data_IF_094712189197
#
_entry.id   IF_094712189197
#
_cell.length_a   1.000
_cell.length_b   1.000
_cell.length_c   1.000
_cell.angle_alpha   90.00
_cell.angle_beta   90.00
_cell.angle_gamma   90.00
#
_symmetry.space_group_name_H-M   'P 1'
#
loop_
_entity.id
_entity.type
_entity.pdbx_description
1 polymer ?
#
# COMPACT_ATOMS: atom_id res chain seq x y z
N UNK A 1 -37.50 -40.04 -33.48
CA UNK A 1 -38.00 -40.98 -32.20
C UNK A 1 -37.69 -40.27 -31.01
N UNK A 2 -39.00 -40.60 -30.06
CA UNK A 2 -39.17 -39.61 -28.41
C UNK A 2 -37.69 -39.78 -27.95
N UNK A 3 -37.27 -39.02 -27.46
CA UNK A 3 -36.43 -39.13 -26.34
C UNK A 3 -36.95 -39.86 -25.16
N UNK A 4 -36.11 -40.72 -24.38
CA UNK A 4 -36.26 -41.71 -23.47
C UNK A 4 -36.44 -40.45 -22.22
N UNK A 5 -37.78 -40.38 -21.36
CA UNK A 5 -38.03 -39.51 -20.19
C UNK A 5 -36.54 -39.53 -19.06
N UNK A 6 -36.05 -40.44 -19.02
CA UNK A 6 -35.21 -40.45 -17.92
C UNK A 6 -33.62 -39.79 -18.89
N UNK A 7 -33.10 -40.12 -20.28
CA UNK A 7 -32.42 -39.06 -21.01
C UNK A 7 -32.15 -37.53 -20.28
N UNK A 8 -33.59 -37.23 -20.69
CA UNK A 8 -34.03 -35.89 -20.53
C UNK A 8 -34.00 -35.07 -19.26
N UNK A 9 -34.30 -36.21 -18.16
CA UNK A 9 -34.00 -36.08 -16.33
C UNK A 9 -32.40 -36.25 -16.70
N UNK A 10 -31.51 -36.63 -17.75
CA UNK A 10 -29.67 -36.91 -16.81
C UNK A 10 -29.34 -35.40 -17.50
N UNK A 11 -29.67 -35.15 -18.38
CA UNK A 11 -29.04 -34.09 -19.64
C UNK A 11 -29.45 -33.00 -18.71
N UNK A 12 -30.92 -32.31 -18.04
CA UNK A 12 -31.20 -31.61 -16.97
C UNK A 12 -30.49 -31.67 -15.93
N UNK A 13 -30.06 -32.75 -15.05
CA UNK A 13 -29.10 -32.75 -13.95
C UNK A 13 -27.59 -32.02 -14.28
N UNK A 14 -27.63 -32.22 -15.32
CA UNK A 14 -26.00 -32.42 -15.84
C UNK A 14 -25.79 -30.58 -15.87
N UNK A 15 -27.01 -30.19 -16.39
CA UNK A 15 -27.15 -28.73 -17.15
C UNK A 15 -27.15 -27.57 -15.94
N UNK A 16 -28.31 -28.19 -15.03
CA UNK A 16 -28.37 -28.19 -13.51
C UNK A 16 -26.59 -27.73 -12.94
N UNK A 17 -26.28 -28.94 -12.78
CA UNK A 17 -25.00 -29.22 -11.91
C UNK A 17 -24.05 -28.48 -12.56
N UNK A 18 -23.82 -28.22 -13.95
CA UNK A 18 -23.03 -27.31 -14.20
C UNK A 18 -23.43 -25.63 -14.59
N UNK A 19 -24.10 -25.48 -14.24
CA UNK A 19 -24.66 -24.10 -14.23
C UNK A 19 -24.53 -23.93 -12.29
N UNK A 20 -24.73 -24.64 -11.32
CA UNK A 20 -24.69 -24.47 -10.60
C UNK A 20 -23.02 -24.40 -9.65
N UNK A 21 -22.22 -25.36 -10.45
CA UNK A 21 -20.62 -25.07 -10.39
C UNK A 21 -20.27 -23.95 -11.41
N UNK A 22 -21.17 -23.12 -11.96
CA UNK A 22 -20.49 -22.04 -12.83
C UNK A 22 -20.65 -20.79 -11.81
N UNK A 23 -21.33 -20.86 -11.07
CA UNK A 23 -21.98 -20.24 -9.74
C UNK A 23 -20.80 -20.08 -8.70
N UNK A 24 -20.04 -21.34 -8.58
CA UNK A 24 -18.61 -21.14 -8.06
C UNK A 24 -17.36 -20.95 -8.67
N UNK A 25 -17.54 -20.45 -9.92
CA UNK A 25 -16.37 -20.27 -10.48
C UNK A 25 -16.00 -18.74 -10.36
N UNK A 26 -17.00 -18.12 -9.27
CA UNK A 26 -16.57 -16.56 -9.45
C UNK A 26 -17.32 -16.04 -8.17
N UNK A 27 -15.89 -15.59 -7.19
CA UNK A 27 -16.51 -14.81 -5.87
C UNK A 27 -15.98 -13.46 -5.99
N UNK A 28 -16.39 -12.42 -5.18
CA UNK A 28 -15.55 -11.14 -4.88
C UNK A 28 -16.22 -10.79 -3.43
N UNK A 29 -14.49 -10.68 -2.87
CA UNK A 29 -13.80 -9.95 -1.49
C UNK A 29 -13.69 -8.53 -2.06
N UNK A 30 -14.48 -7.67 -0.56
CA UNK A 30 -14.08 -6.78 -0.10
C UNK A 30 -12.87 -6.15 0.86
N UNK A 31 -12.12 -5.38 0.82
CA UNK A 31 -10.88 -5.05 1.69
C UNK A 31 -11.20 -3.64 1.84
N UNK A 32 -11.07 -2.98 3.47
CA UNK A 32 -10.76 -1.69 3.91
C UNK A 32 -9.76 -1.53 4.64
N UNK A 33 -8.44 -1.11 4.30
CA UNK A 33 -7.36 -0.85 4.86
C UNK A 33 -6.90 0.36 4.73
N UNK A 34 -5.67 1.10 5.71
CA UNK A 34 -4.83 1.93 5.63
C UNK A 34 -6.14 3.29 5.94
N UNK A 35 -7.03 3.41 7.25
CA UNK A 35 -7.71 4.60 7.47
C UNK A 35 -6.95 5.68 8.24
N UNK A 36 -7.39 6.47 7.92
CA UNK A 36 -6.75 8.13 8.35
C UNK A 36 -7.80 8.52 8.88
N UNK A 37 -7.68 9.27 9.96
CA UNK A 37 -8.06 10.65 10.55
C UNK A 37 -7.97 12.00 10.65
N UNK A 38 -9.00 12.65 9.94
CA UNK A 38 -9.31 13.91 9.41
C UNK A 38 -8.40 14.45 10.61
N UNK A 39 -7.87 15.45 10.77
CA UNK A 39 -7.10 16.20 11.81
C UNK A 39 -7.61 17.05 12.23
N UNK A 40 -9.01 17.01 12.16
CA UNK A 40 -10.14 17.38 13.22
C UNK A 40 -11.28 16.51 14.40
N UNK A 41 -11.18 15.49 13.62
CA UNK A 41 -11.32 14.08 13.94
C UNK A 41 -13.00 13.99 13.55
N UNK A 42 -13.11 14.77 12.45
CA UNK A 42 -15.21 14.40 11.98
C UNK A 42 -14.50 13.79 11.09
N UNK A 43 -13.94 13.09 10.31
CA UNK A 43 -13.88 12.12 9.28
C UNK A 43 -12.61 10.92 9.19
N UNK A 44 -12.95 9.36 8.37
CA UNK A 44 -12.07 8.78 8.07
C UNK A 44 -12.14 9.09 6.69
N UNK A 45 -10.76 8.35 6.17
CA UNK A 45 -10.18 8.43 4.97
C UNK A 45 -10.17 7.00 5.51
N UNK A 46 -10.41 6.14 4.06
CA UNK A 46 -9.62 4.41 3.60
C UNK A 46 -9.49 4.32 2.82
N UNK A 47 -8.89 3.18 2.24
CA UNK A 47 -8.65 2.24 0.54
C UNK A 47 -10.10 1.19 1.19
N UNK A 48 -10.72 1.01 0.11
CA UNK A 48 -11.70 0.01 -0.09
C UNK A 48 -11.14 -0.37 -1.42
N UNK A 49 -10.93 -2.01 -1.16
CA UNK A 49 -10.16 -2.85 -1.99
C UNK A 49 -11.09 -3.75 -2.63
N UNK A 50 -11.96 -4.27 -3.45
CA UNK A 50 -12.54 -4.90 -4.68
C UNK A 50 -12.35 -5.79 -5.49
N UNK A 51 -11.66 -7.26 -4.87
CA UNK A 51 -11.36 -7.75 -5.77
C UNK A 51 -12.22 -9.30 -6.41
N UNK A 52 -12.20 -9.45 -7.82
CA UNK A 52 -12.78 -10.14 -8.34
C UNK A 52 -12.09 -11.46 -8.73
N UNK A 53 -12.79 -12.68 -8.32
CA UNK A 53 -11.74 -14.11 -8.43
C UNK A 53 -12.83 -14.63 -9.35
N UNK A 54 -11.82 -15.42 -10.08
CA UNK A 54 -12.15 -16.96 -11.20
C UNK A 54 -11.75 -17.65 -11.03
N UNK A 55 -11.96 -18.98 -10.71
CA UNK A 55 -11.62 -19.63 -11.09
C UNK A 55 -10.96 -20.47 -12.45
N UNK A 56 -9.16 -20.67 -12.29
CA UNK A 56 -8.69 -21.06 -13.07
C UNK A 56 -8.06 -22.38 -12.89
N UNK A 57 -8.04 -22.78 -14.09
CA UNK A 57 -7.20 -24.55 -14.09
C UNK A 57 -6.15 -24.18 -14.59
N UNK A 58 -4.62 -24.25 -13.81
CA UNK A 58 -3.23 -24.20 -14.32
C UNK A 58 -3.22 -25.32 -14.27
N UNK A 59 -2.67 -25.85 -15.42
CA UNK A 59 -2.47 -27.53 -15.23
C UNK A 59 -2.83 -28.24 -14.54
N UNK A 60 -2.39 -29.25 -13.70
CA UNK A 60 -3.09 -30.07 -12.26
C UNK A 60 -3.74 -28.94 -11.17
N UNK A 61 -3.18 -27.83 -10.91
CA UNK A 61 -4.03 -27.26 -9.69
C UNK A 61 -4.90 -26.47 -10.03
N UNK A 62 -5.85 -25.89 -9.55
CA UNK A 62 -7.18 -25.37 -8.96
C UNK A 62 -6.86 -24.12 -8.15
N UNK A 63 -6.93 -23.10 -8.64
CA UNK A 63 -6.78 -21.56 -8.08
C UNK A 63 -7.67 -20.75 -8.38
N UNK A 64 -7.95 -19.93 -7.72
CA UNK A 64 -8.79 -18.42 -7.63
C UNK A 64 -7.54 -17.63 -7.84
N UNK A 65 -7.87 -17.12 -9.19
CA UNK A 65 -6.97 -15.92 -10.00
C UNK A 65 -7.64 -14.30 -9.51
N UNK A 66 -7.28 -13.61 -9.45
CA UNK A 66 -7.77 -12.68 -9.90
C UNK A 66 -7.85 -12.38 -10.52
N UNK A 67 -9.02 -11.75 -11.74
CA UNK A 67 -8.97 -11.57 -13.02
C UNK A 67 -9.81 -9.96 -13.26
N UNK A 68 -9.80 -9.20 -11.96
CA UNK A 68 -10.03 -7.82 -12.09
C UNK A 68 -9.86 -7.23 -10.58
N UNK A 69 -10.02 -5.89 -10.59
CA UNK A 69 -9.72 -5.67 -9.37
C UNK A 69 -10.62 -4.35 -9.35
N UNK A 70 -10.86 -3.52 -8.41
CA UNK A 70 -11.27 -2.16 -8.27
C UNK A 70 -11.25 -1.40 -7.09
N UNK A 71 -10.28 -0.48 -6.97
CA UNK A 71 -9.46 0.28 -5.73
C UNK A 71 -10.55 1.83 -5.75
N UNK A 72 -10.52 2.37 -4.40
CA UNK A 72 -10.98 3.16 -4.09
C UNK A 72 -10.31 4.03 -2.97
N UNK A 73 -10.27 5.27 -3.36
CA UNK A 73 -10.51 6.05 -1.77
C UNK A 73 -11.02 6.88 -1.71
N UNK A 74 -11.59 6.66 -0.39
CA UNK A 74 -13.03 6.74 0.28
C UNK A 74 -13.10 7.76 1.37
N UNK A 75 -13.94 8.40 1.39
CA UNK A 75 -14.27 9.16 2.95
C UNK A 75 -15.39 9.26 3.58
N UNK A 76 -15.68 9.17 4.82
CA UNK A 76 -17.15 9.16 5.56
C UNK A 76 -16.88 9.87 6.68
N UNK A 77 -17.93 10.25 7.02
CA UNK A 77 -18.01 10.68 8.87
C UNK A 77 -17.22 9.43 10.25
N UNK A 78 -16.74 10.00 11.09
CA UNK A 78 -16.41 8.80 11.72
C UNK A 78 -17.54 8.79 12.74
N UNK A 79 -18.84 8.54 12.53
CA UNK A 79 -19.75 7.39 13.00
C UNK A 79 -20.03 6.95 12.06
N UNK A 80 -19.37 6.25 10.47
CA UNK A 80 -19.55 6.03 9.22
C UNK A 80 -21.02 6.09 8.60
N UNK A 81 -21.22 7.70 8.66
CA UNK A 81 -22.15 8.27 7.78
C UNK A 81 -21.44 8.95 6.87
N UNK A 82 -22.35 9.00 5.39
CA UNK A 82 -21.81 10.04 4.63
C UNK A 82 -20.78 9.67 3.83
N UNK A 83 -20.91 8.27 3.00
CA UNK A 83 -19.80 7.98 2.24
C UNK A 83 -19.49 8.44 0.72
N UNK A 84 -18.02 8.90 0.64
CA UNK A 84 -17.69 9.36 -0.89
C UNK A 84 -16.64 8.78 -1.24
N UNK A 85 -17.05 8.67 -2.44
CA UNK A 85 -15.36 8.08 -3.07
C UNK A 85 -15.02 9.25 -4.19
N UNK A 86 -13.36 9.70 -3.44
CA UNK A 86 -12.56 10.47 -3.71
C UNK A 86 -11.72 10.12 -4.92
N UNK A 87 -11.37 8.82 -5.25
CA UNK A 87 -10.58 8.55 -6.08
C UNK A 87 -11.46 6.83 -6.76
N UNK A 88 -10.44 6.79 -7.63
CA UNK A 88 -11.37 5.25 -8.42
C UNK A 88 -10.40 4.62 -9.56
N UNK A 89 -10.07 3.73 -9.23
CA UNK A 89 -8.69 2.72 -10.02
C UNK A 89 -9.76 1.21 -10.41
N UNK A 90 -9.76 0.99 -11.58
CA UNK A 90 -9.88 -0.17 -11.94
C UNK A 90 -9.18 -0.69 -12.83
N UNK A 91 -8.82 -2.08 -12.38
CA UNK A 91 -7.49 -3.20 -12.94
C UNK A 91 -8.37 -4.05 -13.87
N UNK A 92 -7.74 -4.97 -14.46
CA UNK A 92 -8.51 -5.79 -15.66
C UNK A 92 -7.23 -6.96 -15.41
N UNK A 93 -7.75 -7.80 -16.10
CA UNK A 93 -6.81 -9.33 -16.19
C UNK A 93 -5.64 -9.14 -16.70
N UNK A 94 -4.87 -9.39 -16.09
CA UNK A 94 -2.78 -8.71 -16.37
C UNK A 94 -2.86 -7.60 -16.19
N UNK A 95 -3.96 -6.39 -15.53
CA UNK A 95 -3.29 -5.32 -15.32
C UNK A 95 -4.29 -4.79 -13.78
N UNK A 96 -3.66 -4.96 -12.85
CA UNK A 96 -4.27 -5.55 -11.58
C UNK A 96 -3.92 -3.50 -11.08
N UNK A 97 -4.84 -2.97 -9.86
CA UNK A 97 -4.63 -1.26 -9.59
C UNK A 97 -4.78 -1.40 -8.11
N UNK A 98 -4.24 -1.33 -7.14
CA UNK A 98 -4.15 -1.75 -5.74
C UNK A 98 -3.81 -0.19 -5.24
N UNK A 99 -4.31 0.51 -4.52
CA UNK A 99 -4.05 1.13 -3.75
C UNK A 99 -3.82 0.92 -2.06
N UNK A 100 -2.44 1.64 -1.79
CA UNK A 100 -1.71 1.05 -0.61
C UNK A 100 -1.33 1.97 0.26
N UNK A 101 -0.96 2.27 1.17
CA UNK A 101 -0.37 3.35 1.91
C UNK A 101 -0.60 4.82 2.34
N UNK A 102 -1.96 4.57 2.22
CA UNK A 102 -3.33 5.73 2.25
C UNK A 102 -2.83 6.97 3.44
N UNK A 103 -2.47 8.11 3.23
CA UNK A 103 -1.85 9.25 4.30
C UNK A 103 -2.08 10.35 3.83
N UNK A 104 -2.86 11.45 5.26
CA UNK A 104 -2.96 13.13 5.46
C UNK A 104 -2.15 13.85 5.23
N UNK A 105 -1.80 14.61 4.66
CA UNK A 105 -1.13 15.68 4.89
C UNK A 105 -1.21 16.38 6.04
N UNK A 106 -0.04 17.05 6.44
CA UNK A 106 0.03 17.39 7.67
C UNK A 106 -1.29 18.80 8.02
N UNK A 107 -1.15 19.68 7.23
CA UNK A 107 -2.15 20.66 6.73
C UNK A 107 -3.74 20.16 6.87
N UNK A 108 -3.62 18.94 6.24
CA UNK A 108 -5.28 18.06 6.85
C UNK A 108 -5.78 18.20 5.14
N UNK A 109 -5.45 18.88 4.11
CA UNK A 109 -6.14 19.50 2.77
C UNK A 109 -5.65 18.60 1.46
N UNK A 110 -5.00 17.52 1.71
CA UNK A 110 -4.47 16.90 0.47
C UNK A 110 -4.47 15.53 1.16
N UNK A 111 -4.53 14.36 0.24
CA UNK A 111 -4.22 13.05 0.57
C UNK A 111 -2.91 12.04 -0.22
N UNK A 112 -2.39 11.41 -0.04
CA UNK A 112 -1.51 10.85 -0.45
C UNK A 112 -1.22 9.07 -0.77
N UNK A 113 -1.16 8.63 -1.74
CA UNK A 113 -1.03 7.05 -1.84
C UNK A 113 -0.16 6.51 -2.52
N UNK A 114 0.23 5.55 -2.16
CA UNK A 114 0.74 4.83 -3.50
C UNK A 114 -0.64 3.87 -4.02
N UNK A 115 -0.18 3.92 -5.89
CA UNK A 115 -1.06 3.04 -6.54
C UNK A 115 0.14 1.74 -6.96
N UNK A 116 0.08 0.43 -6.98
CA UNK A 116 0.59 -0.44 -7.01
C UNK A 116 -0.59 -0.51 -8.62
N UNK A 117 0.37 -0.59 -9.97
CA UNK A 117 0.13 -1.24 -10.93
C UNK A 117 0.89 -1.96 -11.99
N UNK A 118 0.54 -3.09 -12.33
CA UNK A 118 1.26 -4.11 -13.49
C UNK A 118 1.51 -3.08 -14.82
N UNK A 119 0.63 -1.84 -14.96
CA UNK A 119 1.43 -1.16 -16.11
C UNK A 119 2.07 0.11 -15.85
N UNK A 120 3.08 -0.30 -16.96
CA UNK A 120 4.40 0.74 -17.04
C UNK A 120 3.98 2.27 -16.43
N UNK A 121 3.08 3.23 -16.55
CA UNK A 121 3.25 4.46 -16.28
C UNK A 121 2.10 4.78 -15.11
N UNK A 122 1.73 3.87 -14.37
CA UNK A 122 0.47 3.93 -13.57
C UNK A 122 0.98 3.68 -12.47
N UNK A 123 1.76 2.68 -11.82
CA UNK A 123 2.79 2.76 -10.47
C UNK A 123 3.78 4.24 -10.00
N UNK A 124 2.46 4.23 -8.86
CA UNK A 124 2.82 6.00 -8.32
C UNK A 124 2.59 6.06 -6.63
N UNK A 125 3.44 7.27 -6.40
CA UNK A 125 2.90 7.92 -5.46
C UNK A 125 1.95 9.46 -5.79
N UNK A 126 0.72 9.10 -5.75
CA UNK A 126 0.02 10.00 -5.86
C UNK A 126 -0.43 10.93 -4.73
N UNK A 127 -1.34 12.15 -5.26
CA UNK A 127 -1.78 12.86 -4.20
C UNK A 127 -3.21 13.54 -4.67
N UNK A 128 -3.69 14.13 -3.88
CA UNK A 128 -5.71 14.02 -4.40
C UNK A 128 -6.03 15.13 -3.13
N UNK A 129 -6.57 16.33 -3.74
CA UNK A 129 -7.26 17.62 -2.54
C UNK A 129 -8.81 16.13 -1.96
N UNK A 130 -8.65 16.84 -1.26
CA UNK A 130 -10.06 16.02 0.01
C UNK A 130 -11.60 16.17 -0.61
N UNK A 131 -11.68 17.90 -1.62
CA UNK A 131 -13.11 18.07 -2.34
C UNK A 131 -13.06 17.43 -3.82
N UNK A 132 -11.73 16.46 -3.99
CA UNK A 132 -11.48 15.61 -5.13
C UNK A 132 -11.36 16.19 -6.69
N UNK A 133 -10.52 17.22 -6.29
CA UNK A 133 -9.55 18.11 -7.37
C UNK A 133 -8.40 17.91 -7.33
N UNK A 134 -7.99 17.58 -8.25
CA UNK A 134 -6.27 17.63 -8.95
C UNK A 134 -5.67 16.49 -8.64
N UNK A 135 -6.04 15.54 -8.61
CA UNK A 135 -5.41 14.02 -8.81
C UNK A 135 -4.24 14.06 -9.54
N UNK A 136 -3.41 13.94 -8.95
CA UNK A 136 -1.51 14.66 -9.56
C UNK A 136 -0.72 13.09 -8.89
N UNK A 137 -0.09 12.42 -9.96
CA UNK A 137 0.86 11.65 -9.92
C UNK A 137 2.47 12.53 -9.32
N UNK A 138 3.27 12.05 -7.99
CA UNK A 138 3.78 12.80 -7.39
C UNK A 138 5.04 12.28 -8.26
N UNK A 139 5.36 10.80 -8.08
CA UNK A 139 6.49 9.81 -8.21
C UNK A 139 6.14 8.96 -9.27
N UNK A 140 6.74 8.05 -9.88
CA UNK A 140 6.72 7.39 -10.84
C UNK A 140 7.71 5.88 -11.15
N UNK A 141 7.06 4.98 -11.06
CA UNK A 141 7.82 3.40 -10.58
C UNK A 141 7.28 2.67 -11.59
N UNK A 142 8.57 1.82 -12.01
CA UNK A 142 8.55 1.31 -13.12
C UNK A 142 7.62 -0.24 -12.86
N UNK A 143 7.07 -0.54 -14.04
CA UNK A 143 6.45 -1.84 -14.17
C UNK A 143 7.21 -3.15 -12.88
N UNK A 144 7.16 -4.13 -12.32
CA UNK A 144 8.21 -5.02 -11.37
C UNK A 144 8.33 -4.46 -10.44
N UNK A 145 8.96 -2.83 -9.88
CA UNK A 145 9.09 -2.81 -8.67
C UNK A 145 8.06 -3.33 -7.43
N UNK A 146 8.92 -4.14 -6.42
CA UNK A 146 7.97 -5.06 -5.80
C UNK A 146 6.99 -4.69 -4.96
N UNK A 147 6.21 -5.05 -4.33
CA UNK A 147 4.58 -5.14 -3.77
C UNK A 147 4.97 -4.29 -2.57
N UNK A 148 6.18 -3.34 -2.13
CA UNK A 148 5.98 -2.49 -1.07
C UNK A 148 6.67 -1.48 -1.18
N UNK A 149 6.47 -0.35 -1.42
CA UNK A 149 6.67 1.10 -1.50
C UNK A 149 6.14 2.41 -0.03
N UNK A 150 6.78 1.60 1.21
CA UNK A 150 6.54 2.46 1.97
C UNK A 150 6.97 4.00 1.41
N UNK A 151 6.07 4.89 1.83
CA UNK A 151 6.72 6.15 2.35
C UNK A 151 6.65 6.96 3.42
N UNK A 152 6.97 8.14 3.40
CA UNK A 152 6.96 8.76 4.98
C UNK A 152 6.88 10.33 4.26
N UNK A 153 6.03 10.94 4.98
CA UNK A 153 5.61 12.80 4.64
C UNK A 153 6.45 13.29 5.52
N UNK A 154 7.77 14.20 5.33
CA UNK A 154 8.05 14.99 6.28
C UNK A 154 7.01 16.14 7.13
N UNK A 155 7.77 16.23 8.36
CA UNK A 155 6.98 16.91 9.20
C UNK A 155 6.39 18.46 8.99
N UNK A 156 6.67 18.79 8.24
CA UNK A 156 6.07 20.32 7.51
C UNK A 156 5.27 20.01 6.39
N UNK A 157 4.86 18.60 5.92
CA UNK A 157 4.25 18.25 4.68
C UNK A 157 4.55 18.74 3.11
N UNK A 158 6.32 19.25 3.07
CA UNK A 158 6.69 19.37 1.76
C UNK A 158 7.07 18.45 0.62
N UNK A 159 7.72 17.69 1.92
CA UNK A 159 8.54 16.15 0.86
C UNK A 159 8.01 15.03 1.12
N UNK A 160 8.43 14.21 0.64
CA UNK A 160 8.14 12.41 0.75
C UNK A 160 9.42 12.23 0.77
N UNK A 161 9.66 11.07 1.28
CA UNK A 161 10.87 10.15 1.49
C UNK A 161 10.49 8.49 1.26
N UNK A 162 10.79 7.82 0.09
CA UNK A 162 10.48 6.62 0.06
C UNK A 162 11.38 5.76 -0.22
N UNK A 163 11.00 4.20 -0.01
CA UNK A 163 11.84 3.09 -0.53
C UNK A 163 11.37 2.99 -2.12
N UNK A 164 12.07 2.81 -2.71
CA UNK A 164 11.66 2.25 -4.40
C UNK A 164 12.67 0.92 -4.77
N UNK A 165 11.77 -0.14 -4.33
CA UNK A 165 12.08 -1.47 -4.94
C UNK A 165 11.97 -1.47 -6.11
N UNK A 166 13.21 -1.83 -6.72
CA UNK A 166 13.68 -2.56 -8.37
C UNK A 166 13.70 -3.85 -8.56
N UNK A 167 14.20 -4.30 -9.68
CA UNK A 167 14.69 -6.00 -10.05
C UNK A 167 16.14 -5.43 -10.36
N UNK A 168 16.88 -6.24 -10.07
CA UNK A 168 18.17 -6.69 -11.19
C UNK A 168 17.87 -6.55 -12.60
N UNK A 169 18.77 -5.65 -13.63
CA UNK A 169 18.76 -5.93 -14.87
C UNK A 169 19.69 -7.14 -15.07
N UNK A 170 18.78 -8.24 -15.67
CA UNK A 170 19.35 -9.45 -16.08
C UNK A 170 19.35 -10.70 -15.22
N UNK A 171 18.18 -10.92 -14.48
CA UNK A 171 17.13 -11.65 -14.83
C UNK A 171 17.96 -12.93 -13.33
N UNK A 172 18.37 -12.06 -12.72
CA UNK A 172 19.05 -12.87 -11.33
C UNK A 172 17.70 -12.38 -10.78
N UNK A 173 17.11 -13.37 -9.71
CA UNK A 173 16.22 -13.03 -8.71
C UNK A 173 16.48 -12.39 -7.74
N UNK A 174 16.41 -11.24 -7.59
CA UNK A 174 16.69 -10.18 -6.37
C UNK A 174 16.03 -8.72 -6.57
N UNK A 175 15.21 -8.66 -5.45
CA UNK A 175 14.93 -6.82 -5.34
C UNK A 175 15.92 -6.43 -4.67
N UNK A 176 16.24 -5.05 -5.40
CA UNK A 176 16.96 -4.24 -4.21
C UNK A 176 16.05 -2.92 -4.24
N UNK A 177 16.39 -2.32 -3.10
CA UNK A 177 15.99 -1.14 -2.17
C UNK A 177 16.58 0.09 -2.57
N UNK A 178 16.33 1.14 -2.76
CA UNK A 178 17.07 2.06 -2.59
C UNK A 178 15.49 3.54 -2.23
N UNK A 179 16.89 4.27 -1.07
CA UNK A 179 16.22 5.44 -0.56
C UNK A 179 15.53 6.65 -1.24
N UNK A 180 14.52 7.06 -1.69
CA UNK A 180 14.79 8.49 -2.46
C UNK A 180 13.84 9.45 -1.10
N UNK A 181 14.25 10.93 -1.93
CA UNK A 181 13.19 11.77 -1.62
C UNK A 181 12.42 12.42 -3.24
N UNK A 182 11.49 13.13 -2.21
CA UNK A 182 10.53 13.93 -3.32
C UNK A 182 10.08 14.97 -3.20
N UNK A 183 9.43 16.00 -3.83
CA UNK A 183 8.72 17.48 -3.57
C UNK A 183 7.55 16.88 -3.54
N UNK A 184 6.45 17.46 -2.89
CA UNK A 184 5.30 17.14 -2.90
C UNK A 184 4.11 17.76 -3.92
N UNK A 185 4.76 18.45 -4.63
CA UNK A 185 4.52 18.71 -6.22
C UNK A 185 5.05 17.64 -7.10
N UNK A 186 6.00 17.03 -6.88
CA UNK A 186 6.54 16.33 -7.26
C UNK A 186 8.44 16.75 -8.54
N UNK A 187 8.32 17.80 -7.63
CA UNK A 187 9.86 18.50 -8.01
C UNK A 187 10.86 17.47 -7.61
N UNK A 188 12.24 18.00 -7.58
CA UNK A 188 13.28 17.32 -7.01
C UNK A 188 13.57 15.54 -6.48
N UNK A 189 12.84 15.00 -7.52
CA UNK A 189 13.08 13.35 -7.35
C UNK A 189 14.27 12.77 -7.31
N UNK A 190 14.84 12.38 -6.40
CA UNK A 190 16.67 11.84 -6.43
C UNK A 190 16.58 10.66 -5.39
N UNK A 191 17.60 10.16 -5.56
CA UNK A 191 18.06 9.28 -4.65
C UNK A 191 19.20 9.60 -3.65
N UNK A 192 18.77 9.57 -2.03
CA UNK A 192 19.35 9.65 -1.08
C UNK A 192 19.96 8.58 -0.48
N UNK A 193 20.73 7.68 -0.89
CA UNK A 193 20.89 6.63 -0.13
C UNK A 193 20.86 5.53 -1.52
N UNK A 194 22.26 5.14 -1.43
CA UNK A 194 22.19 3.56 -2.62
C UNK A 194 21.23 2.65 -2.67
N UNK A 195 21.72 2.02 -3.41
CA UNK A 195 21.36 0.60 -3.09
C UNK A 195 21.21 -0.49 -1.40
N UNK A 196 20.55 -1.36 -1.11
CA UNK A 196 20.51 -1.78 -0.10
C UNK A 196 19.78 -0.70 1.39
N UNK A 197 19.30 -0.08 0.65
CA UNK A 197 18.89 0.76 1.33
C UNK A 197 17.19 1.15 1.42
N UNK A 198 16.52 1.42 3.12
CA UNK A 198 15.03 1.25 3.20
C UNK A 198 15.31 2.97 3.84
N UNK A 199 14.22 3.84 3.32
CA UNK A 199 13.59 4.71 4.44
C UNK A 199 12.72 4.30 5.36
N UNK A 200 13.12 5.07 6.92
CA UNK A 200 12.27 4.57 7.90
C UNK A 200 11.41 4.71 8.28
N UNK A 201 11.64 6.72 8.35
CA UNK A 201 10.95 7.63 8.44
C UNK A 201 11.59 9.04 8.68
N UNK A 202 10.83 10.10 9.34
CA UNK A 202 11.74 11.52 9.47
C UNK A 202 11.89 11.77 11.21
N UNK A 203 12.47 11.81 11.65
CA UNK A 203 12.76 13.06 12.71
C UNK A 203 12.19 13.91 12.71
N UNK A 204 11.64 14.51 14.49
CA UNK A 204 10.86 15.57 14.09
C UNK A 204 11.23 17.02 13.88
N UNK A 205 12.17 17.34 13.48
CA UNK A 205 13.74 17.79 13.10
C UNK A 205 13.72 17.57 11.35
N UNK A 206 12.78 16.82 10.64
CA UNK A 206 12.85 16.98 9.61
C UNK A 206 14.04 16.63 8.84
N UNK A 207 14.75 16.19 9.45
CA UNK A 207 15.83 14.67 8.75
C UNK A 207 15.12 13.21 8.54
N UNK A 208 16.24 12.54 7.72
CA UNK A 208 15.34 11.16 7.13
C UNK A 208 16.22 10.07 7.50
N UNK A 209 15.85 9.32 8.55
CA UNK A 209 16.22 7.86 8.71
C UNK A 209 16.38 6.79 7.82
N UNK A 210 17.02 6.33 7.80
CA UNK A 210 17.87 5.10 6.76
C UNK A 210 18.36 3.68 6.98
N UNK A 211 17.74 2.98 6.78
CA UNK A 211 18.29 1.52 6.97
C UNK A 211 19.11 1.74 5.75
N UNK A 212 20.33 0.82 5.86
CA UNK A 212 21.28 0.64 4.83
C UNK A 212 22.26 -0.71 5.47
N UNK A 213 22.48 -1.35 4.16
CA UNK A 213 24.27 -1.88 4.69
C UNK A 213 25.02 -0.99 4.11
N UNK A 214 26.11 -0.78 5.50
CA UNK A 214 27.16 -0.06 5.01
C UNK A 214 28.52 -1.12 5.12
N UNK A 215 29.92 -0.86 5.02
CA UNK A 215 30.75 -0.99 4.74
C UNK A 215 31.57 -0.38 6.44
N UNK A 216 32.92 -0.79 6.76
CA UNK A 216 33.43 -0.79 7.89
C UNK A 216 33.47 0.77 8.25
N UNK A 217 33.46 1.92 7.14
CA UNK A 217 33.61 3.27 7.36
C UNK A 217 32.34 3.95 7.41
N UNK A 218 31.21 2.68 7.45
CA UNK A 218 29.71 3.56 7.17
C UNK A 218 29.27 3.91 5.94
N UNK A 219 29.96 3.21 4.56
CA UNK A 219 29.72 4.38 3.70
C UNK A 219 28.49 2.79 2.95
N UNK A 220 27.07 3.59 2.64
CA UNK A 220 26.56 2.63 1.91
C UNK A 220 27.38 1.69 1.22
N UNK A 221 27.00 0.57 0.85
CA UNK A 221 27.11 -0.53 0.20
C UNK A 221 26.01 -1.09 -0.33
N UNK A 222 26.05 -1.68 -1.71
CA UNK A 222 25.19 -2.44 -2.37
C UNK A 222 25.44 -4.34 -1.58
N UNK A 223 24.77 -5.43 -1.37
CA UNK A 223 24.87 -6.42 -0.29
C UNK A 223 25.49 -7.33 -1.77
N UNK A 224 25.41 -7.05 -2.84
CA UNK A 224 25.61 -8.24 -3.66
C UNK A 224 26.77 -7.33 -4.78
N UNK A 225 27.83 -7.87 -5.08
CA UNK A 225 28.34 -7.39 -5.90
C UNK A 225 27.52 -7.54 -7.57
N UNK A 226 27.80 -6.36 -8.51
CA UNK A 226 27.49 -6.84 -10.02
C UNK A 226 27.17 -8.63 -10.30
N UNK A 227 28.06 -9.20 -9.78
CA UNK A 227 27.65 -10.60 -10.30
C UNK A 227 27.16 -11.75 -9.64
N UNK A 228 26.64 -10.87 -8.18
CA UNK A 228 25.45 -11.85 -7.08
C UNK A 228 26.58 -12.20 -6.17
N UNK A 229 27.34 -11.88 -6.07
CA UNK A 229 28.19 -12.21 -5.12
C UNK A 229 27.94 -11.53 -3.97
N UNK A 230 27.96 -12.16 -2.52
CA UNK A 230 27.52 -11.74 -1.34
C UNK A 230 28.91 -10.77 -1.14
N UNK A 231 29.38 -9.94 -0.87
CA UNK A 231 30.42 -8.40 -0.32
C UNK A 231 30.37 -8.43 1.21
N UNK A 232 31.46 -9.51 1.15
CA UNK A 232 31.96 -9.62 2.68
C UNK A 232 32.18 -8.23 3.69
N UNK A 233 31.72 -8.29 4.58
CA UNK A 233 31.98 -7.66 6.07
C UNK A 233 31.17 -6.53 6.10
N UNK A 234 29.57 -6.29 5.42
CA UNK A 234 29.13 -5.19 5.54
C UNK A 234 27.57 -5.64 6.69
N UNK A 235 27.24 -4.39 7.77
CA UNK A 235 26.48 -4.08 8.76
C UNK A 235 24.72 -3.56 8.18
N UNK A 236 23.92 -3.68 8.79
CA UNK A 236 22.82 -3.13 8.91
C UNK A 236 23.28 -1.81 9.49
N UNK A 237 22.79 -0.76 9.43
CA UNK A 237 22.80 0.49 10.25
C UNK A 237 22.20 1.54 9.80
N UNK A 238 21.45 2.07 11.03
CA UNK A 238 21.11 3.18 10.38
C UNK A 238 21.80 4.89 10.18
N UNK A 239 21.28 5.49 8.96
CA UNK A 239 21.51 6.75 8.69
C UNK A 239 20.84 8.00 9.02
N UNK A 240 21.38 8.68 9.15
CA UNK A 240 20.56 10.31 8.84
C UNK A 240 20.71 10.61 7.70
N UNK A 241 19.88 10.96 6.91
CA UNK A 241 20.01 12.13 5.61
C UNK A 241 19.13 13.33 5.98
N UNK A 242 19.99 14.61 5.88
CA UNK A 242 19.61 16.22 6.31
C UNK A 242 19.56 17.09 4.77
N UNK A 243 17.60 16.80 4.63
CA UNK A 243 17.72 17.54 2.75
C UNK A 243 18.36 18.66 2.91
N UNK A 244 18.73 19.73 3.90
CA UNK A 244 19.13 21.12 3.87
C UNK A 244 20.30 20.92 3.49
N UNK A 245 21.25 20.36 4.28
CA UNK A 245 22.90 20.41 3.50
C UNK A 245 22.99 19.11 2.82
N UNK A 246 21.97 18.06 2.07
CA UNK A 246 22.26 17.49 1.49
C UNK A 246 23.19 16.23 2.00
N UNK A 247 23.28 16.24 3.40
CA UNK A 247 24.71 15.06 3.44
C UNK A 247 23.78 14.06 3.64
N UNK A 248 24.70 12.84 4.09
CA UNK A 248 24.13 11.63 4.96
C UNK A 248 25.49 11.54 6.33
N UNK A 249 24.61 11.75 7.20
CA UNK A 249 25.43 11.51 8.35
C UNK A 249 25.17 9.99 8.92
N UNK A 250 26.63 9.46 9.46
CA UNK A 250 27.11 8.02 9.59
C UNK A 250 27.29 7.73 10.93
N UNK A 251 27.63 8.56 11.34
CA UNK A 251 27.69 8.47 12.63
C UNK A 251 26.28 9.02 13.57
N UNK A 252 25.32 7.98 13.56
CA UNK A 252 24.03 8.47 14.42
C UNK A 252 24.47 8.15 15.69
N UNK A 253 24.21 9.05 16.46
CA UNK A 253 24.36 9.17 18.43
C UNK A 253 23.63 7.88 18.66
N UNK A 254 24.06 7.21 20.05
CA UNK A 254 23.31 6.25 20.48
C UNK A 254 22.30 6.89 21.05
N UNK A 255 22.04 8.33 21.16
CA UNK A 255 20.62 8.99 22.07
C UNK A 255 19.39 8.53 20.71
N UNK A 256 19.72 8.93 19.31
CA UNK A 256 19.05 8.59 18.13
C UNK A 256 17.84 6.87 18.40
N UNK A 257 19.09 5.81 18.76
CA UNK A 257 18.27 4.47 18.91
C UNK A 257 17.28 4.67 20.16
N UNK A 258 17.33 5.91 20.92
CA UNK A 258 16.71 5.62 22.01
C UNK A 258 15.09 6.67 21.54
N UNK A 259 15.34 8.07 21.05
CA UNK A 259 14.65 9.03 20.55
C UNK A 259 13.73 9.15 19.37
N UNK A 260 12.49 9.37 19.49
CA UNK A 260 11.36 10.24 18.54
C UNK A 260 11.67 9.66 16.73
N UNK A 261 11.51 8.39 16.48
CA UNK A 261 10.98 8.56 15.78
C UNK A 261 10.08 8.79 14.89
N UNK A 262 9.19 9.25 14.04
CA UNK A 262 7.94 9.46 13.55
C UNK A 262 7.96 8.13 12.71
N UNK A 263 7.61 6.96 13.44
CA UNK A 263 7.03 6.00 12.58
C UNK A 263 5.94 6.61 12.44
N UNK A 264 5.78 5.98 10.76
CA UNK A 264 4.52 6.25 10.09
C UNK A 264 3.10 6.30 11.41
N UNK A 265 2.59 8.18 11.76
CA UNK A 265 2.04 7.82 12.28
C UNK A 265 0.60 7.39 12.86
N UNK A 266 0.37 6.98 14.04
CA UNK A 266 -0.78 5.48 13.65
C UNK A 266 -2.05 6.25 13.69
N UNK A 267 -2.01 5.74 12.49
CA UNK A 267 -3.19 7.02 11.96
C UNK A 267 -4.37 6.28 12.09
N UNK A 268 -4.43 5.52 12.85
CA UNK A 268 -5.57 5.12 13.65
C UNK A 268 -6.54 5.49 15.10
N UNK A 269 -5.07 6.16 15.67
CA UNK A 269 -5.92 6.78 16.62
C UNK A 269 -6.36 8.16 16.07
N UNK A 270 -7.13 8.47 16.34
CA UNK A 270 -8.23 9.94 16.15
C UNK A 270 -6.78 11.24 16.92
N UNK A 271 -7.10 12.37 16.16
CA UNK A 271 -6.23 13.54 16.76
C UNK A 271 -6.28 14.20 18.37
N UNK A 272 -7.53 13.43 19.11
CA UNK A 272 -7.63 14.29 20.28
C UNK A 272 -7.54 13.01 21.37
N UNK A 273 -6.91 11.70 20.63
CA UNK A 273 -6.37 10.57 21.30
C UNK A 273 -7.41 9.88 22.08
N UNK A 274 -8.52 9.74 22.10
CA UNK A 274 -9.84 9.33 22.83
C UNK A 274 -10.13 7.86 21.88
N UNK A 275 -10.17 7.90 20.67
CA UNK A 275 -10.75 6.75 19.96
C UNK A 275 -9.61 5.98 19.16
N UNK A 276 -9.73 5.00 19.02
CA UNK A 276 -9.02 4.07 17.62
C UNK A 276 -9.60 3.44 16.89
N UNK A 277 -9.32 3.39 15.73
CA UNK A 277 -9.86 2.57 14.56
C UNK A 277 -9.59 1.41 14.62
N UNK A 278 -9.84 -0.04 14.16
CA UNK A 278 -9.86 -1.59 14.37
C UNK A 278 -10.41 -2.29 13.34
N UNK A 279 -9.81 -3.35 13.27
CA UNK A 279 -10.05 -3.77 12.44
C UNK A 279 -10.59 -5.63 13.17
N UNK A 280 -11.80 -6.14 12.59
CA UNK A 280 -12.21 -7.65 13.37
C UNK A 280 -13.23 -8.15 12.21
N UNK A 281 -12.52 -9.32 12.42
CA UNK A 281 -13.08 -9.97 10.92
C UNK A 281 -13.16 -9.21 9.74
N UNK A 282 -11.87 -8.50 9.22
CA UNK A 282 -12.07 -7.51 8.21
C UNK A 282 -12.66 -6.54 7.93
N UNK A 283 -13.45 -5.83 9.30
CA UNK A 283 -14.51 -5.33 9.24
C UNK A 283 -13.89 -3.83 9.79
N UNK A 284 -14.18 -2.73 9.42
CA UNK A 284 -13.37 -1.70 10.10
C UNK A 284 -14.15 -0.62 10.97
N UNK A 285 -13.92 -0.43 11.81
CA UNK A 285 -14.75 -0.09 12.88
C UNK A 285 -14.22 1.00 13.75
N UNK A 286 -14.92 1.43 15.10
CA UNK A 286 -13.95 2.79 15.74
C UNK A 286 -14.08 2.52 16.94
N UNK A 287 -13.63 2.18 18.01
CA UNK A 287 -13.98 1.95 19.84
C UNK A 287 -12.95 3.32 20.01
N UNK A 288 -13.67 3.76 21.48
CA UNK A 288 -12.91 4.32 22.55
C UNK A 288 -11.35 3.63 23.07
N UNK A 289 -10.51 4.41 23.48
CA UNK A 289 -9.33 3.81 23.68
C UNK A 289 -9.05 2.71 24.85
N UNK A 290 -10.47 3.03 25.68
CA UNK A 290 -10.19 1.92 26.73
C UNK A 290 -10.92 0.54 26.23
N UNK A 291 -10.90 0.32 24.35
CA UNK A 291 -12.14 -0.66 24.36
C UNK A 291 -13.45 -0.46 24.01
N UNK A 292 -13.94 0.21 25.07
CA UNK A 292 -14.88 0.39 25.18
C UNK A 292 -16.13 1.22 23.67
N UNK A 293 -17.38 0.87 23.60
CA UNK A 293 -18.16 1.71 23.00
C UNK A 293 -17.96 1.10 21.43
N UNK A 294 -17.62 0.31 20.99
CA UNK A 294 -17.28 -0.58 19.76
C UNK A 294 -18.36 -0.36 18.58
N UNK A 295 -18.01 0.65 17.05
CA UNK A 295 -18.90 0.72 16.09
C UNK A 295 -18.09 0.19 14.86
N UNK A 296 -19.34 -0.77 14.36
CA UNK A 296 -18.50 -1.06 12.99
C UNK A 296 -18.78 -0.20 12.50
N UNK A 297 -18.11 0.43 11.30
CA UNK A 297 -18.04 1.43 9.90
C UNK A 297 -18.55 0.44 9.22
N UNK A 298 -17.87 -0.35 8.36
CA UNK A 298 -17.92 -1.14 7.32
C UNK A 298 -17.84 -2.94 7.34
N UNK A 299 -18.45 -2.99 6.94
CA UNK A 299 -18.81 -4.75 7.06
C UNK A 299 -18.02 -5.16 5.58
N UNK A 300 -16.98 -5.86 5.46
CA UNK A 300 -16.79 -7.01 4.57
C UNK A 300 -18.38 -7.34 4.20
N UNK A 301 -17.85 -7.91 3.05
CA UNK A 301 -19.19 -8.64 2.24
C UNK A 301 -18.50 -10.10 0.85
N UNK A 302 -18.53 -10.85 1.62
CA UNK A 302 -17.75 -12.01 0.77
C UNK A 302 -19.11 -12.15 0.00
N UNK A 303 -19.28 -12.07 -1.60
CA UNK A 303 -20.50 -12.75 -2.55
C UNK A 303 -19.92 -13.48 -3.80
N UNK A 304 -20.76 -14.53 -3.57
CA UNK A 304 -20.41 -15.78 -4.43
C UNK A 304 -21.59 -14.83 -5.72
N UNK A 305 -20.54 -14.72 -6.43
CA UNK A 305 -21.96 -14.06 -7.72
C UNK A 305 -23.03 -15.45 -8.29
N UNK A 306 -24.21 -14.78 -8.07
CA UNK A 306 -24.96 -15.84 -8.33
C UNK A 306 -25.38 -15.89 -9.89
#
# INVERSE_FOLDING_TARGET
MPMKRKTVIKILIGIVAFILIKSFLYYTEVEYSYPVWSKDGKRIYCVKNINYYRFAQGGFFFEYRIYKNRSYVMSMNSDGSWKKVLAKFVGQEGSLKYVENLAILPDGKELIFYLLSNEHEESGIYKINIDVRNLVKVANFLVGGGLSTDFYLSPDGKNIAYTKCEFRRGGLSGQWYSSWLVGIGGQDNYMICGEESKVEGWTKDGKIIIDAYVDIEGNPKPRFDNKGQYEGDLKSRYLIYDPLSMKLIKEVPQEFKKINIMLKKDTTISPDGKKKIFWEEKNLGVMDMDGENKKILLKDKVRYLK
#
